data_IF_332004169680
#
_entry.id   IF_332004169680
#
_cell.length_a   1.000
_cell.length_b   1.000
_cell.length_c   1.000
_cell.angle_alpha   90.00
_cell.angle_beta   90.00
_cell.angle_gamma   90.00
#
_symmetry.space_group_name_H-M   'P 1'
#
loop_
_entity.id
_entity.type
_entity.pdbx_description
1 polymer ?
#
# COMPACT_ATOMS: atom_id res chain seq x y z
N UNK A 1 10.06 -16.47 -8.59
CA UNK A 1 9.98 -14.75 -8.14
C UNK A 1 11.14 -13.91 -7.97
N UNK A 2 11.03 -13.09 -8.58
CA UNK A 2 12.36 -12.49 -8.94
C UNK A 2 13.17 -11.85 -7.51
N UNK A 3 12.33 -11.32 -6.66
CA UNK A 3 12.08 -10.44 -5.60
C UNK A 3 12.72 -11.42 -4.88
N UNK A 4 12.82 -12.49 -4.61
CA UNK A 4 12.98 -13.15 -3.14
C UNK A 4 14.79 -13.94 -3.53
N UNK A 5 15.54 -13.31 -2.66
CA UNK A 5 17.03 -13.83 -3.10
C UNK A 5 17.31 -13.49 -1.73
N UNK A 6 18.23 -15.05 -1.20
CA UNK A 6 19.10 -15.45 -0.03
C UNK A 6 18.20 -15.19 1.02
N UNK A 7 17.12 -15.63 1.10
CA UNK A 7 15.82 -15.33 2.31
C UNK A 7 15.78 -14.37 2.41
N UNK A 8 16.07 -13.45 1.69
CA UNK A 8 15.52 -12.19 1.84
C UNK A 8 14.31 -11.75 0.91
N UNK A 9 13.88 -10.85 0.90
CA UNK A 9 12.79 -9.80 0.10
C UNK A 9 12.85 -8.49 0.04
N UNK A 10 12.67 -8.04 -1.33
CA UNK A 10 12.85 -6.91 -2.09
C UNK A 10 11.61 -6.05 -1.73
N UNK A 11 11.07 -5.09 -1.00
CA UNK A 11 9.89 -4.57 -0.93
C UNK A 11 10.21 -3.27 -1.31
N UNK A 12 9.56 -3.05 -1.78
CA UNK A 12 9.51 -2.05 -3.46
C UNK A 12 8.22 -0.81 -3.21
N UNK A 13 8.55 -0.20 -1.97
CA UNK A 13 7.33 0.89 -1.84
C UNK A 13 6.98 1.92 -3.02
N UNK A 14 7.67 2.12 -3.74
CA UNK A 14 7.38 2.99 -5.17
C UNK A 14 5.98 2.13 -6.05
N UNK A 15 6.30 0.71 -5.51
CA UNK A 15 5.04 0.32 -6.41
C UNK A 15 3.38 -0.41 -5.49
N UNK A 16 3.74 0.65 -3.97
CA UNK A 16 2.34 0.97 -3.44
C UNK A 16 1.25 1.58 -4.21
N UNK A 17 -0.21 0.97 -3.78
CA UNK A 17 -1.21 1.34 -4.84
C UNK A 17 -2.42 1.46 -3.63
N UNK A 18 -2.92 2.61 -3.72
CA UNK A 18 -4.68 2.07 -2.98
C UNK A 18 -5.48 1.39 -3.27
N UNK A 19 -5.92 0.50 -2.22
CA UNK A 19 -6.59 -0.33 -2.23
C UNK A 19 -7.90 0.55 -3.41
N UNK A 20 -8.86 -0.82 -3.99
CA UNK A 20 -10.33 -0.04 -5.05
C UNK A 20 -11.21 0.60 -4.09
N UNK A 21 -11.59 0.14 -2.61
CA UNK A 21 -12.07 1.05 -2.35
C UNK A 21 -12.01 2.51 -1.85
N UNK A 22 -10.96 3.01 -2.57
CA UNK A 22 -10.42 4.31 -2.26
C UNK A 22 -11.20 5.23 -2.99
N UNK A 23 -11.50 4.40 -4.65
CA UNK A 23 -11.79 4.72 -5.87
C UNK A 23 -13.22 4.40 -5.91
N UNK A 24 -14.33 3.65 -5.26
CA UNK A 24 -15.51 3.11 -5.62
C UNK A 24 -16.04 2.72 -4.13
N UNK A 25 -17.57 2.81 -4.58
CA UNK A 25 -18.13 2.39 -3.07
C UNK A 25 -18.58 0.16 -3.47
N UNK A 26 -18.54 -0.14 -2.75
CA UNK A 26 -18.93 -1.60 -2.72
C UNK A 26 -17.69 -2.71 -2.22
N UNK A 27 -16.60 -2.12 -2.38
CA UNK A 27 -15.52 -2.76 -1.67
C UNK A 27 -15.19 -2.42 -0.33
N UNK A 28 -14.26 -3.17 0.66
CA UNK A 28 -14.43 -3.26 1.95
C UNK A 28 -12.87 -3.18 1.84
N UNK A 29 -12.37 -1.78 2.52
CA UNK A 29 -11.26 -1.50 2.90
C UNK A 29 -10.42 -2.51 3.87
N UNK A 30 -9.56 -2.99 3.49
CA UNK A 30 -8.51 -3.53 4.14
C UNK A 30 -8.13 -3.35 5.32
N UNK A 31 -8.53 -3.38 6.63
CA UNK A 31 -7.35 -2.75 7.76
C UNK A 31 -6.29 -3.46 8.18
N UNK A 32 -5.04 -2.77 8.17
CA UNK A 32 -4.10 -3.24 8.23
C UNK A 32 -3.88 -3.52 9.72
N UNK A 33 -3.16 -4.29 10.57
CA UNK A 33 -2.63 -5.01 11.89
C UNK A 33 -1.66 -3.80 12.20
N UNK A 34 -1.63 -3.60 13.93
CA UNK A 34 -1.46 -2.26 13.99
C UNK A 34 0.36 -2.32 14.00
N UNK A 35 0.94 -3.40 13.65
CA UNK A 35 2.33 -3.85 13.68
C UNK A 35 3.04 -3.11 12.36
N UNK A 36 2.04 -3.31 11.40
CA UNK A 36 2.40 -2.83 9.85
C UNK A 36 2.46 -1.20 9.47
N UNK A 37 2.31 -0.33 11.08
CA UNK A 37 2.79 0.69 11.19
C UNK A 37 3.66 1.17 11.30
N UNK A 38 4.63 2.19 10.38
CA UNK A 38 6.14 2.28 10.06
C UNK A 38 6.27 3.77 10.42
N UNK A 39 6.91 3.77 11.83
CA UNK A 39 7.65 5.01 12.69
C UNK A 39 8.13 5.97 11.61
N UNK A 40 8.28 5.79 10.19
CA UNK A 40 8.93 6.41 8.96
C UNK A 40 7.94 6.89 8.16
N UNK A 41 8.25 8.39 7.67
CA UNK A 41 7.41 8.64 6.17
C UNK A 41 8.01 7.83 4.93
N UNK A 42 7.02 7.41 4.24
CA UNK A 42 7.32 6.69 2.88
C UNK A 42 6.52 8.02 2.11
N UNK A 43 8.14 8.61 0.94
CA UNK A 43 7.16 9.41 0.15
C UNK A 43 7.41 8.84 -1.31
N UNK A 44 6.90 7.78 -1.55
CA UNK A 44 6.90 7.00 -2.77
C UNK A 44 5.42 6.19 -2.80
N UNK A 45 5.16 5.68 -3.96
CA UNK A 45 3.74 5.13 -4.83
C UNK A 45 2.99 6.05 -4.78
N UNK A 46 1.45 5.04 -5.06
CA UNK A 46 0.37 5.96 -5.59
C UNK A 46 -0.17 7.16 -4.87
N UNK A 47 0.12 8.73 -5.10
CA UNK A 47 -0.59 9.48 -4.17
C UNK A 47 -1.71 9.49 -4.86
N UNK A 48 -3.21 10.58 -3.76
CA UNK A 48 -4.03 10.11 -3.98
C UNK A 48 -4.54 11.34 -5.04
N UNK A 49 -4.70 11.42 -6.12
CA UNK A 49 -4.94 12.33 -7.46
C UNK A 49 -6.42 12.40 -7.53
N UNK A 50 -7.18 11.49 -7.26
CA UNK A 50 -8.63 11.36 -6.92
C UNK A 50 -9.83 12.17 -5.65
N UNK A 51 -10.94 12.43 -5.54
CA UNK A 51 -11.61 12.78 -4.30
C UNK A 51 -11.65 11.47 -4.26
N UNK A 52 -11.76 11.23 -2.81
CA UNK A 52 -11.47 9.95 -2.10
C UNK A 52 -12.97 9.59 -1.64
N UNK A 53 -13.48 8.33 -1.88
CA UNK A 53 -14.76 7.96 -1.89
C UNK A 53 -14.86 8.11 0.20
N UNK A 54 -14.05 8.21 0.93
CA UNK A 54 -14.18 8.43 2.52
C UNK A 54 -13.18 8.81 2.33
#
# INVERSE_FOLDING_TARGET
MPDIRDGKILIDFNKAYNPYCCYTTGYNCPIPPKENSLPVAINAGEMKYTKPVH
#
